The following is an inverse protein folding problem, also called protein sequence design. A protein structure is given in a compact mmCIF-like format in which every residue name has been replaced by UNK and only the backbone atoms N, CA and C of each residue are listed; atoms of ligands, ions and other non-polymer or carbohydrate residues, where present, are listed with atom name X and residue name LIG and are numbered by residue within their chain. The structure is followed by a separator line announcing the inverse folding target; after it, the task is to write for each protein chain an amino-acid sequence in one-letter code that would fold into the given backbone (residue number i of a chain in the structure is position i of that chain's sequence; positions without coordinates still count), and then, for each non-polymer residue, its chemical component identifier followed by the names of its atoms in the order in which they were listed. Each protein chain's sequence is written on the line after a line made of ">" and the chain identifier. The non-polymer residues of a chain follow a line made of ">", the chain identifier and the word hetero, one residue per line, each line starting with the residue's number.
data_IF_956815447299
#
_entry.id   IF_956815447299
#
_cell.length_a   1.000
_cell.length_b   1.000
_cell.length_c   1.000
_cell.angle_alpha   90.00
_cell.angle_beta   90.00
_cell.angle_gamma   90.00
#
_symmetry.space_group_name_H-M   'P 1'
#
loop_
_entity.id
_entity.type
_entity.pdbx_description
1 polymer ?
2 branched ?
3 non-polymer ?
4 water ?
#
# COMPACT_ATOMS: atom_id res chain seq x y z
N UNK A 1 7.48 -17.37 33.75
CA UNK A 1 7.70 -18.00 32.45
C UNK A 1 7.56 -17.02 31.30
N UNK A 2 7.31 -17.54 30.11
CA UNK A 2 7.22 -16.66 28.95
C UNK A 2 5.92 -16.86 28.19
N UNK A 3 5.34 -15.73 27.76
CA UNK A 3 4.09 -15.71 27.02
C UNK A 3 4.17 -16.52 25.73
N UNK A 4 3.21 -17.42 25.57
CA UNK A 4 3.09 -18.22 24.35
C UNK A 4 1.92 -17.71 23.50
N UNK A 5 2.19 -16.77 22.61
CA UNK A 5 1.12 -16.26 21.76
C UNK A 5 1.54 -16.04 20.30
N UNK A 6 0.61 -16.28 19.39
CA UNK A 6 0.94 -16.20 17.98
C UNK A 6 0.64 -14.83 17.36
N UNK A 7 1.72 -14.12 17.05
CA UNK A 7 1.67 -12.97 16.16
C UNK A 7 2.21 -13.42 14.80
N UNK A 8 2.16 -12.54 13.80
CA UNK A 8 2.55 -12.89 12.44
C UNK A 8 3.91 -13.60 12.31
N UNK A 9 3.89 -14.74 11.62
CA UNK A 9 5.08 -15.53 11.40
C UNK A 9 5.89 -15.02 10.22
N UNK A 10 7.07 -14.48 10.52
CA UNK A 10 7.98 -13.86 9.54
C UNK A 10 8.39 -14.78 8.38
N UNK A 11 8.18 -16.08 8.52
CA UNK A 11 8.66 -17.03 7.50
C UNK A 11 7.54 -17.85 6.84
N UNK A 12 6.33 -17.30 6.88
CA UNK A 12 5.16 -17.91 6.26
C UNK A 12 5.39 -18.19 4.77
N UNK A 13 4.76 -19.27 4.29
CA UNK A 13 4.95 -19.73 2.91
C UNK A 13 3.61 -20.09 2.29
N UNK A 14 3.65 -20.45 1.02
CA UNK A 14 2.48 -21.04 0.37
C UNK A 14 2.05 -22.28 1.14
N UNK A 15 3.02 -23.01 1.68
CA UNK A 15 2.72 -24.22 2.41
C UNK A 15 2.17 -23.92 3.81
N UNK A 16 1.83 -22.66 4.06
CA UNK A 16 1.12 -22.28 5.27
C UNK A 16 -0.28 -21.79 4.95
N UNK A 17 -0.66 -21.84 3.67
CA UNK A 17 -1.96 -21.32 3.23
C UNK A 17 -2.98 -22.44 3.11
N UNK A 18 -4.25 -22.10 3.29
CA UNK A 18 -5.36 -22.99 2.96
C UNK A 18 -5.18 -23.51 1.53
N UNK A 19 -5.69 -24.72 1.23
CA UNK A 19 -5.57 -25.23 -0.13
C UNK A 19 -6.15 -24.27 -1.17
N UNK A 20 -7.30 -23.69 -0.84
CA UNK A 20 -8.03 -22.80 -1.73
C UNK A 20 -7.20 -21.58 -2.12
N UNK A 21 -6.42 -21.08 -1.17
CA UNK A 21 -5.54 -19.95 -1.42
C UNK A 21 -4.24 -20.45 -2.05
N UNK A 22 -3.94 -21.73 -1.88
CA UNK A 22 -2.77 -22.31 -2.51
C UNK A 22 -2.98 -22.40 -4.02
N UNK A 23 -4.18 -22.84 -4.41
CA UNK A 23 -4.52 -22.97 -5.83
C UNK A 23 -4.47 -21.60 -6.51
N UNK A 24 -5.04 -20.60 -5.86
CA UNK A 24 -5.11 -19.23 -6.39
C UNK A 24 -3.72 -18.62 -6.62
N UNK A 25 -2.79 -18.96 -5.74
CA UNK A 25 -1.41 -18.50 -5.91
C UNK A 25 -0.76 -19.20 -7.11
N UNK A 26 -0.98 -20.50 -7.26
CA UNK A 26 -0.51 -21.21 -8.44
C UNK A 26 -1.06 -20.60 -9.73
N UNK A 27 -2.37 -20.47 -9.83
CA UNK A 27 -3.02 -19.87 -11.00
C UNK A 27 -2.46 -18.52 -11.40
N UNK A 28 -2.17 -17.66 -10.43
CA UNK A 28 -1.64 -16.34 -10.75
C UNK A 28 -0.21 -16.44 -11.27
N UNK A 29 0.51 -17.49 -10.86
CA UNK A 29 1.86 -17.68 -11.34
C UNK A 29 1.86 -18.07 -12.83
N UNK A 30 0.91 -18.92 -13.21
CA UNK A 30 0.74 -19.34 -14.59
C UNK A 30 0.38 -18.17 -15.48
N UNK A 31 -0.64 -17.43 -15.08
CA UNK A 31 -1.12 -16.30 -15.85
C UNK A 31 -0.01 -15.34 -16.24
N UNK A 32 0.73 -14.88 -15.25
CA UNK A 32 1.80 -13.92 -15.47
C UNK A 32 1.34 -12.76 -16.34
N UNK A 33 0.18 -12.21 -15.98
CA UNK A 33 -0.47 -11.13 -16.72
C UNK A 33 0.46 -9.98 -17.06
N UNK A 34 1.43 -9.70 -16.21
CA UNK A 34 2.25 -8.50 -16.37
C UNK A 34 3.63 -8.79 -16.96
N UNK A 35 3.81 -10.02 -17.41
CA UNK A 35 5.01 -10.41 -18.14
C UNK A 35 6.24 -10.18 -17.28
N UNK A 36 6.18 -10.73 -16.08
CA UNK A 36 7.26 -10.65 -15.13
C UNK A 36 8.32 -11.67 -15.44
N UNK A 37 9.57 -11.23 -15.45
CA UNK A 37 10.69 -12.15 -15.52
C UNK A 37 11.75 -11.73 -14.51
N UNK A 38 11.65 -12.24 -13.28
CA UNK A 38 12.61 -11.88 -12.23
C UNK A 38 13.98 -12.43 -12.54
N UNK A 39 14.91 -11.52 -12.79
CA UNK A 39 16.26 -11.92 -13.12
C UNK A 39 17.21 -11.34 -12.09
N UNK A 40 16.64 -10.92 -10.97
CA UNK A 40 17.44 -10.40 -9.87
C UNK A 40 18.03 -11.51 -9.03
N UNK A 41 18.59 -11.16 -7.88
CA UNK A 41 19.24 -12.16 -7.03
C UNK A 41 18.25 -13.24 -6.65
N UNK A 42 18.72 -14.48 -6.56
CA UNK A 42 17.82 -15.61 -6.44
C UNK A 42 16.95 -15.50 -5.21
N UNK A 43 15.62 -15.92 -5.40
CA UNK A 43 14.77 -15.66 -4.22
C UNK A 43 15.21 -16.42 -2.98
N UNK A 44 15.16 -15.74 -1.84
CA UNK A 44 15.49 -16.34 -0.56
C UNK A 44 16.66 -15.72 0.19
N UNK A 45 17.06 -14.51 -0.22
CA UNK A 45 18.20 -13.83 0.40
C UNK A 45 17.87 -13.30 1.79
N UNK A 46 18.78 -13.49 2.73
CA UNK A 46 18.56 -13.11 4.12
C UNK A 46 19.16 -11.74 4.45
N UNK A 47 18.30 -10.79 4.76
CA UNK A 47 18.72 -9.44 5.09
C UNK A 47 18.49 -9.12 6.56
N UNK A 48 19.44 -8.41 7.16
CA UNK A 48 19.23 -7.76 8.46
C UNK A 48 18.09 -6.75 8.32
N UNK A 49 17.48 -6.35 9.42
CA UNK A 49 16.39 -5.36 9.34
C UNK A 49 16.94 -3.98 8.97
N UNK A 50 18.00 -3.56 9.64
CA UNK A 50 18.68 -2.31 9.29
C UNK A 50 19.13 -2.33 7.82
N UNK A 51 19.68 -3.45 7.37
CA UNK A 51 20.22 -3.55 6.02
C UNK A 51 19.11 -3.46 4.98
N UNK A 52 18.07 -4.25 5.20
CA UNK A 52 16.91 -4.28 4.33
C UNK A 52 16.19 -2.93 4.29
N UNK A 53 16.21 -2.19 5.40
CA UNK A 53 15.62 -0.86 5.45
C UNK A 53 16.33 0.14 4.53
N UNK A 54 17.65 0.02 4.44
CA UNK A 54 18.43 0.88 3.56
C UNK A 54 18.21 0.47 2.11
N UNK A 55 18.11 -0.83 1.90
CA UNK A 55 17.87 -1.38 0.57
C UNK A 55 16.58 -0.79 -0.01
N UNK A 56 15.55 -0.69 0.81
CA UNK A 56 14.27 -0.15 0.38
C UNK A 56 14.33 1.35 0.17
N UNK A 57 15.17 2.02 0.95
CA UNK A 57 15.33 3.44 0.76
C UNK A 57 15.99 3.67 -0.59
N UNK A 58 17.06 2.93 -0.85
CA UNK A 58 17.87 3.13 -2.02
C UNK A 58 17.29 2.57 -3.33
N UNK A 59 16.63 1.42 -3.28
CA UNK A 59 16.22 0.75 -4.51
C UNK A 59 14.72 0.82 -4.83
N UNK A 60 14.02 1.74 -4.18
CA UNK A 60 12.62 1.99 -4.45
C UNK A 60 12.43 3.49 -4.55
N UNK A 61 12.04 3.95 -5.73
CA UNK A 61 11.80 5.37 -5.96
C UNK A 61 10.34 5.72 -5.75
N UNK A 62 10.07 6.54 -4.74
CA UNK A 62 8.72 6.96 -4.46
C UNK A 62 8.50 8.32 -5.10
N UNK A 63 8.03 8.30 -6.33
CA UNK A 63 7.83 9.56 -7.05
C UNK A 63 6.53 9.58 -7.83
N UNK A 64 6.04 10.79 -8.04
CA UNK A 64 4.79 10.98 -8.73
C UNK A 64 5.09 11.47 -10.15
N UNK A 65 4.16 11.22 -11.05
CA UNK A 65 4.28 11.68 -12.42
C UNK A 65 4.30 13.20 -12.44
N UNK A 66 5.41 13.77 -12.90
CA UNK A 66 5.55 15.21 -12.95
C UNK A 66 5.34 15.69 -14.37
N UNK A 67 5.22 16.99 -14.54
CA UNK A 67 4.98 17.59 -15.85
C UNK A 67 6.18 17.38 -16.79
N UNK A 68 7.34 17.07 -16.22
CA UNK A 68 8.54 16.84 -17.02
C UNK A 68 8.59 15.43 -17.62
N UNK A 69 7.85 14.50 -17.04
CA UNK A 69 7.81 13.13 -17.54
C UNK A 69 6.99 13.05 -18.82
N UNK A 70 7.65 12.75 -19.92
CA UNK A 70 6.95 12.53 -21.18
C UNK A 70 6.05 11.34 -20.98
N UNK A 71 4.79 11.41 -21.45
CA UNK A 71 4.21 12.48 -22.26
C UNK A 71 3.28 13.41 -21.50
N UNK A 72 3.51 13.64 -20.23
CA UNK A 72 2.63 14.54 -19.50
C UNK A 72 3.11 15.97 -19.65
N UNK A 73 4.03 16.16 -20.59
CA UNK A 73 4.51 17.48 -20.99
C UNK A 73 3.84 17.96 -22.29
N UNK A 74 3.01 17.10 -22.87
CA UNK A 74 2.29 17.43 -24.09
C UNK A 74 1.12 18.34 -23.76
N UNK A 75 0.62 19.03 -24.79
CA UNK A 75 -0.39 20.06 -24.59
C UNK A 75 -1.66 19.52 -23.97
N UNK A 76 -2.20 18.43 -24.50
CA UNK A 76 -3.44 17.84 -23.97
C UNK A 76 -3.43 17.64 -22.46
N UNK A 77 -2.24 17.60 -21.88
CA UNK A 77 -2.09 17.28 -20.46
C UNK A 77 -1.80 18.51 -19.60
N UNK A 78 -1.53 19.62 -20.26
CA UNK A 78 -1.10 20.83 -19.57
C UNK A 78 -2.10 21.34 -18.54
N UNK A 79 -1.62 21.54 -17.32
CA UNK A 79 -2.42 22.15 -16.28
C UNK A 79 -3.27 21.17 -15.51
N UNK A 80 -2.90 19.90 -15.55
CA UNK A 80 -3.64 18.85 -14.85
C UNK A 80 -2.94 18.35 -13.60
N UNK A 81 -1.69 17.95 -13.75
CA UNK A 81 -0.88 17.49 -12.64
C UNK A 81 -0.62 18.64 -11.65
N UNK A 82 -0.55 18.33 -10.36
CA UNK A 82 -0.29 19.37 -9.36
C UNK A 82 1.07 20.03 -9.56
N UNK A 83 1.17 21.32 -9.30
CA UNK A 83 2.39 22.09 -9.58
C UNK A 83 3.63 21.56 -8.84
N UNK A 84 3.57 21.55 -7.51
CA UNK A 84 4.74 21.20 -6.70
C UNK A 84 4.79 19.73 -6.31
N UNK A 85 5.97 19.25 -5.94
CA UNK A 85 6.16 17.85 -5.56
C UNK A 85 5.24 17.47 -4.41
N UNK A 86 4.94 16.19 -4.27
CA UNK A 86 4.11 15.77 -3.14
C UNK A 86 4.86 15.98 -1.83
N UNK A 87 6.18 15.80 -1.88
CA UNK A 87 7.03 16.04 -0.73
C UNK A 87 6.85 17.45 -0.19
N UNK A 88 6.70 18.40 -1.11
CA UNK A 88 6.44 19.79 -0.76
C UNK A 88 5.10 19.96 -0.07
N UNK A 89 4.07 19.32 -0.61
CA UNK A 89 2.71 19.48 -0.10
C UNK A 89 2.43 18.67 1.16
N UNK A 90 3.20 17.60 1.38
CA UNK A 90 2.87 16.67 2.48
C UNK A 90 3.99 16.47 3.51
N UNK A 91 3.98 17.29 4.54
CA UNK A 91 4.94 17.12 5.60
C UNK A 91 6.22 17.88 5.32
N UNK A 92 7.36 17.38 5.83
CA UNK A 92 7.52 16.08 6.50
C UNK A 92 6.88 16.02 7.89
N UNK A 93 6.50 14.83 8.30
CA UNK A 93 5.80 14.62 9.56
C UNK A 93 6.61 13.77 10.53
N UNK A 94 6.22 13.82 11.80
CA UNK A 94 6.85 13.02 12.83
C UNK A 94 6.26 11.61 12.88
N UNK A 95 5.08 11.51 13.47
CA UNK A 95 4.42 10.22 13.61
C UNK A 95 3.26 10.17 12.65
N UNK A 96 3.20 9.12 11.84
CA UNK A 96 2.09 8.89 10.93
C UNK A 96 1.47 7.51 11.10
N UNK A 97 0.24 7.41 10.62
CA UNK A 97 -0.53 6.18 10.73
C UNK A 97 -0.98 5.67 9.37
N UNK A 98 -0.75 4.39 9.09
CA UNK A 98 -1.37 3.75 7.95
C UNK A 98 -2.51 2.86 8.44
N UNK A 99 -3.74 3.19 8.04
CA UNK A 99 -4.89 2.38 8.44
C UNK A 99 -5.30 1.40 7.34
N UNK A 100 -5.05 0.11 7.58
CA UNK A 100 -5.52 -0.91 6.67
C UNK A 100 -7.05 -0.84 6.55
N UNK A 101 -7.64 -1.63 5.66
CA UNK A 101 -9.10 -1.64 5.58
C UNK A 101 -9.66 -2.92 6.21
N UNK A 102 -8.80 -3.67 6.89
CA UNK A 102 -9.14 -4.98 7.47
C UNK A 102 -10.39 -4.99 8.36
N UNK A 103 -11.15 -6.07 8.27
CA UNK A 103 -12.31 -6.24 9.14
C UNK A 103 -11.96 -6.32 10.62
N UNK A 104 -10.70 -6.65 10.92
CA UNK A 104 -10.23 -6.80 12.30
C UNK A 104 -10.10 -5.46 13.01
N UNK A 105 -10.28 -4.38 12.27
CA UNK A 105 -10.43 -3.06 12.86
C UNK A 105 -11.76 -2.94 13.60
N UNK A 106 -12.68 -3.88 13.37
CA UNK A 106 -13.97 -3.84 14.04
C UNK A 106 -13.81 -4.02 15.55
N UNK A 107 -14.46 -3.15 16.32
CA UNK A 107 -14.36 -3.09 17.78
C UNK A 107 -12.93 -3.05 18.33
N UNK A 108 -12.06 -2.32 17.65
CA UNK A 108 -10.68 -2.14 18.09
C UNK A 108 -10.54 -0.90 18.95
N UNK A 109 -11.45 0.05 18.77
CA UNK A 109 -11.43 1.32 19.52
C UNK A 109 -10.14 2.11 19.26
N UNK A 110 -9.60 1.93 18.07
CA UNK A 110 -8.29 2.46 17.72
C UNK A 110 -8.33 3.91 17.30
N UNK A 111 -9.54 4.47 17.24
CA UNK A 111 -9.77 5.79 16.69
C UNK A 111 -8.93 6.92 17.26
N UNK A 112 -8.99 7.11 18.58
CA UNK A 112 -8.24 8.18 19.23
C UNK A 112 -6.75 8.05 18.98
N UNK A 113 -6.24 6.82 19.06
CA UNK A 113 -4.81 6.61 18.87
C UNK A 113 -4.41 6.93 17.42
N UNK A 114 -5.22 6.50 16.46
CA UNK A 114 -4.99 6.81 15.06
C UNK A 114 -4.93 8.32 14.84
N UNK A 115 -5.86 9.04 15.48
CA UNK A 115 -5.96 10.48 15.26
C UNK A 115 -4.92 11.32 15.99
N UNK A 116 -4.07 10.67 16.78
CA UNK A 116 -3.01 11.40 17.48
C UNK A 116 -1.71 11.49 16.67
N UNK A 117 -1.76 10.96 15.45
CA UNK A 117 -0.68 11.15 14.50
C UNK A 117 -0.87 12.45 13.71
N UNK A 118 0.22 12.99 13.19
CA UNK A 118 0.19 14.19 12.36
C UNK A 118 -0.57 13.95 11.04
N UNK A 119 -0.42 12.76 10.50
CA UNK A 119 -1.08 12.42 9.24
C UNK A 119 -1.66 11.01 9.29
N UNK A 120 -2.74 10.81 8.56
CA UNK A 120 -3.33 9.48 8.42
C UNK A 120 -3.54 9.11 6.95
N UNK A 121 -3.04 7.93 6.57
CA UNK A 121 -3.23 7.40 5.23
C UNK A 121 -4.29 6.30 5.17
N UNK A 122 -5.27 6.48 4.28
CA UNK A 122 -6.31 5.46 4.06
C UNK A 122 -6.32 4.95 2.62
N UNK A 123 -7.19 4.00 2.32
CA UNK A 123 -7.19 3.33 1.04
C UNK A 123 -8.55 3.27 0.38
N UNK A 124 -8.52 3.48 -0.93
CA UNK A 124 -9.67 3.33 -1.79
C UNK A 124 -10.92 3.99 -1.23
N UNK A 125 -12.01 3.25 -1.11
CA UNK A 125 -13.26 3.82 -0.61
C UNK A 125 -13.48 3.65 0.89
N UNK A 126 -12.42 3.34 1.63
CA UNK A 126 -12.55 3.12 3.08
C UNK A 126 -13.12 4.36 3.75
N UNK A 127 -14.30 4.23 4.36
CA UNK A 127 -15.03 5.36 4.94
C UNK A 127 -14.65 5.63 6.37
N UNK A 128 -14.94 6.85 6.83
CA UNK A 128 -14.62 7.25 8.19
C UNK A 128 -15.92 7.36 9.00
N UNK A 129 -16.96 7.89 8.36
CA UNK A 129 -18.25 8.05 9.01
C UNK A 129 -18.76 6.69 9.46
N UNK A 130 -19.40 6.65 10.62
CA UNK A 130 -20.00 5.43 11.19
C UNK A 130 -19.00 4.49 11.84
N UNK A 131 -17.71 4.79 11.69
CA UNK A 131 -16.64 3.89 12.13
C UNK A 131 -15.55 4.63 12.90
N UNK A 132 -15.86 5.85 13.33
CA UNK A 132 -14.83 6.71 13.92
C UNK A 132 -14.11 6.11 15.11
N UNK A 133 -14.88 5.45 15.99
CA UNK A 133 -14.34 4.87 17.22
C UNK A 133 -13.26 3.85 16.92
N UNK A 134 -13.46 3.04 15.89
CA UNK A 134 -12.52 1.97 15.57
C UNK A 134 -11.44 2.43 14.60
N UNK A 135 -11.71 3.49 13.86
CA UNK A 135 -10.97 3.77 12.63
C UNK A 135 -10.44 5.22 12.54
N UNK A 136 -11.01 6.10 13.36
CA UNK A 136 -10.57 7.48 13.38
C UNK A 136 -11.38 8.31 12.40
N UNK A 137 -11.08 9.60 12.34
CA UNK A 137 -11.86 10.55 11.55
C UNK A 137 -10.97 11.35 10.61
N UNK A 138 -9.67 11.21 10.76
CA UNK A 138 -8.69 12.03 10.06
C UNK A 138 -8.25 11.30 8.78
N UNK A 139 -8.25 12.01 7.65
CA UNK A 139 -7.74 11.46 6.39
C UNK A 139 -6.84 12.48 5.70
N UNK A 140 -5.53 12.26 5.75
CA UNK A 140 -4.62 13.24 5.18
C UNK A 140 -4.20 12.82 3.76
N UNK A 141 -3.89 11.54 3.59
CA UNK A 141 -3.64 11.00 2.26
C UNK A 141 -4.54 9.79 1.99
N UNK A 142 -5.11 9.71 0.80
CA UNK A 142 -5.90 8.56 0.41
C UNK A 142 -5.36 7.92 -0.89
N UNK A 143 -4.97 6.65 -0.79
CA UNK A 143 -4.37 5.95 -1.92
C UNK A 143 -5.42 5.11 -2.57
N UNK A 144 -5.49 5.20 -3.89
CA UNK A 144 -6.50 4.47 -4.67
C UNK A 144 -5.91 3.73 -5.85
N UNK A 145 -6.47 2.58 -6.19
CA UNK A 145 -6.04 1.89 -7.39
C UNK A 145 -6.79 2.46 -8.59
N UNK A 146 -6.28 2.21 -9.80
CA UNK A 146 -6.83 2.85 -10.97
C UNK A 146 -8.17 2.26 -11.36
N UNK A 147 -8.41 1.03 -10.91
CA UNK A 147 -9.66 0.35 -11.21
C UNK A 147 -10.80 1.16 -10.61
N UNK A 148 -10.65 1.56 -9.36
CA UNK A 148 -11.66 2.36 -8.69
C UNK A 148 -11.88 3.68 -9.42
N UNK A 149 -10.80 4.38 -9.74
CA UNK A 149 -10.94 5.67 -10.41
C UNK A 149 -11.65 5.48 -11.74
N UNK A 150 -11.31 4.39 -12.42
CA UNK A 150 -11.87 4.09 -13.73
C UNK A 150 -13.34 3.68 -13.66
N UNK A 151 -13.68 2.79 -12.73
CA UNK A 151 -15.02 2.17 -12.78
C UNK A 151 -15.95 2.47 -11.61
N UNK A 152 -15.42 2.96 -10.49
CA UNK A 152 -16.30 3.32 -9.39
C UNK A 152 -16.98 4.66 -9.68
N UNK A 153 -18.25 4.58 -10.06
CA UNK A 153 -19.06 5.77 -10.32
C UNK A 153 -19.14 6.71 -9.10
N UNK A 154 -19.04 6.15 -7.90
CA UNK A 154 -19.10 6.95 -6.67
C UNK A 154 -17.84 7.78 -6.46
N UNK A 155 -16.77 7.49 -7.21
CA UNK A 155 -15.55 8.28 -7.08
C UNK A 155 -15.74 9.74 -7.47
N UNK A 156 -16.72 10.02 -8.32
CA UNK A 156 -16.94 11.39 -8.75
C UNK A 156 -18.21 11.96 -8.12
N UNK A 157 -18.66 11.34 -7.02
CA UNK A 157 -19.88 11.78 -6.33
C UNK A 157 -19.70 11.86 -4.81
N UNK A 158 -19.33 10.74 -4.19
CA UNK A 158 -19.13 10.65 -2.74
C UNK A 158 -18.18 11.73 -2.24
N UNK A 159 -18.60 12.47 -1.22
CA UNK A 159 -17.75 13.52 -0.65
C UNK A 159 -16.49 12.96 0.02
N UNK A 160 -16.52 11.68 0.40
CA UNK A 160 -15.43 11.11 1.16
C UNK A 160 -14.10 11.26 0.46
N UNK A 161 -14.14 11.27 -0.87
CA UNK A 161 -12.93 11.42 -1.67
C UNK A 161 -12.43 12.85 -1.63
N UNK A 162 -13.29 13.78 -1.22
CA UNK A 162 -12.92 15.20 -1.23
C UNK A 162 -11.99 15.68 -0.09
N UNK A 163 -11.51 14.76 0.75
CA UNK A 163 -10.60 15.13 1.82
C UNK A 163 -9.15 14.77 1.53
N UNK A 164 -8.24 15.65 1.94
CA UNK A 164 -6.81 15.39 1.87
C UNK A 164 -6.25 15.18 0.48
N UNK A 165 -5.05 14.64 0.43
CA UNK A 165 -4.34 14.41 -0.82
C UNK A 165 -4.72 13.05 -1.42
N UNK A 166 -5.07 13.07 -2.71
CA UNK A 166 -5.36 11.85 -3.44
C UNK A 166 -4.12 11.37 -4.18
N UNK A 167 -3.97 10.05 -4.27
CA UNK A 167 -2.95 9.42 -5.07
C UNK A 167 -3.62 8.24 -5.74
N UNK A 168 -3.38 8.09 -7.03
CA UNK A 168 -3.84 6.92 -7.79
C UNK A 168 -2.66 6.16 -8.37
N UNK A 169 -2.75 4.83 -8.35
CA UNK A 169 -1.73 3.97 -8.94
C UNK A 169 -2.39 2.95 -9.85
N UNK A 170 -1.59 2.43 -10.78
CA UNK A 170 -2.06 1.51 -11.79
C UNK A 170 -0.92 0.55 -12.09
N UNK A 171 -1.20 -0.77 -12.04
CA UNK A 171 -0.18 -1.77 -12.38
C UNK A 171 0.20 -1.63 -13.86
N UNK A 172 1.49 -1.74 -14.17
CA UNK A 172 1.94 -1.70 -15.56
C UNK A 172 2.64 -3.00 -15.90
N UNK A 173 2.90 -3.19 -17.18
CA UNK A 173 3.73 -4.29 -17.64
C UNK A 173 5.06 -4.16 -16.91
N UNK A 174 5.63 -5.29 -16.53
CA UNK A 174 6.76 -5.32 -15.62
C UNK A 174 7.91 -4.49 -16.18
N UNK A 175 8.54 -3.66 -15.34
CA UNK A 175 9.71 -2.86 -15.75
C UNK A 175 9.45 -1.92 -16.94
N UNK A 176 8.23 -1.41 -17.05
CA UNK A 176 7.84 -0.53 -18.14
C UNK A 176 8.23 0.92 -17.83
N UNK A 177 8.60 1.72 -18.83
CA UNK A 177 8.80 3.14 -18.54
C UNK A 177 7.49 3.91 -18.71
N UNK A 178 7.49 5.19 -18.36
CA UNK A 178 6.25 5.97 -18.40
C UNK A 178 5.46 6.01 -19.72
N UNK A 179 6.14 6.19 -20.89
CA UNK A 179 5.41 6.22 -22.17
C UNK A 179 4.79 4.88 -22.58
N UNK A 180 5.50 3.76 -22.43
CA UNK A 180 4.94 2.47 -22.79
C UNK A 180 3.70 2.20 -21.97
N UNK A 181 3.79 2.48 -20.67
CA UNK A 181 2.69 2.28 -19.75
C UNK A 181 1.50 3.16 -20.08
N UNK A 182 1.78 4.40 -20.50
CA UNK A 182 0.71 5.32 -20.88
C UNK A 182 -0.10 4.71 -22.01
N UNK A 183 0.60 4.00 -22.90
CA UNK A 183 -0.02 3.27 -24.00
C UNK A 183 -0.89 2.12 -23.50
N UNK A 184 -0.38 1.36 -22.53
CA UNK A 184 -1.05 0.16 -22.05
C UNK A 184 -1.31 0.13 -20.54
N UNK A 185 -2.13 1.05 -20.03
CA UNK A 185 -2.41 1.00 -18.61
C UNK A 185 -3.29 -0.22 -18.30
N UNK A 186 -3.25 -0.71 -17.05
CA UNK A 186 -4.13 -1.81 -16.68
C UNK A 186 -5.60 -1.37 -16.67
N UNK A 187 -5.85 -0.16 -16.18
CA UNK A 187 -7.16 0.47 -16.26
C UNK A 187 -6.95 1.88 -16.77
N UNK A 188 -7.75 2.28 -17.74
CA UNK A 188 -7.59 3.61 -18.35
C UNK A 188 -8.26 4.71 -17.54
N UNK A 189 -7.66 5.07 -16.42
CA UNK A 189 -8.25 6.02 -15.47
C UNK A 189 -8.05 7.45 -15.89
N UNK A 190 -7.35 7.65 -17.01
CA UNK A 190 -6.90 9.00 -17.42
C UNK A 190 -8.02 10.02 -17.62
N UNK A 191 -9.08 9.65 -18.32
CA UNK A 191 -10.24 10.53 -18.41
C UNK A 191 -10.81 10.93 -17.05
N UNK A 192 -11.06 9.95 -16.20
CA UNK A 192 -11.68 10.23 -14.91
C UNK A 192 -10.76 11.01 -14.00
N UNK A 193 -9.46 10.78 -14.10
CA UNK A 193 -8.50 11.62 -13.42
C UNK A 193 -8.65 13.07 -13.88
N UNK A 194 -8.65 13.29 -15.20
CA UNK A 194 -8.84 14.64 -15.72
C UNK A 194 -10.20 15.19 -15.28
N UNK A 195 -11.22 14.33 -15.27
CA UNK A 195 -12.58 14.75 -14.93
C UNK A 195 -12.72 15.20 -13.48
N UNK A 196 -12.22 14.39 -12.55
CA UNK A 196 -12.20 14.74 -11.14
C UNK A 196 -11.39 16.01 -10.97
N UNK A 197 -10.25 16.06 -11.64
CA UNK A 197 -9.31 17.16 -11.48
C UNK A 197 -9.94 18.49 -11.89
N UNK A 198 -10.89 18.44 -12.83
CA UNK A 198 -11.66 19.62 -13.23
C UNK A 198 -12.62 20.08 -12.14
N UNK A 199 -13.12 19.13 -11.35
CA UNK A 199 -14.11 19.40 -10.30
C UNK A 199 -13.49 19.80 -8.96
N UNK A 200 -12.27 19.34 -8.69
CA UNK A 200 -11.61 19.68 -7.43
C UNK A 200 -10.17 20.11 -7.65
N UNK A 201 -9.98 21.36 -8.11
CA UNK A 201 -8.66 21.92 -8.44
C UNK A 201 -7.80 22.17 -7.21
N UNK A 202 -8.42 22.56 -6.09
CA UNK A 202 -7.68 22.82 -4.87
C UNK A 202 -7.42 21.57 -4.03
N UNK A 203 -7.74 20.41 -4.59
CA UNK A 203 -7.41 19.13 -3.99
C UNK A 203 -6.25 18.48 -4.73
N UNK A 204 -5.09 18.38 -4.06
CA UNK A 204 -3.92 17.70 -4.66
C UNK A 204 -4.27 16.28 -5.07
N UNK A 205 -3.82 15.87 -6.25
CA UNK A 205 -4.17 14.58 -6.81
C UNK A 205 -3.00 14.11 -7.66
N UNK A 206 -2.30 13.09 -7.20
CA UNK A 206 -1.09 12.63 -7.88
C UNK A 206 -1.26 11.26 -8.51
N UNK A 207 -0.37 10.94 -9.41
CA UNK A 207 -0.32 9.66 -10.07
C UNK A 207 1.00 9.05 -9.69
N UNK A 208 0.97 7.86 -9.11
CA UNK A 208 2.22 7.17 -8.77
C UNK A 208 2.91 6.75 -10.06
N UNK A 209 4.23 6.93 -10.16
CA UNK A 209 4.92 6.45 -11.35
C UNK A 209 4.76 4.93 -11.40
N UNK A 210 4.50 4.38 -12.59
CA UNK A 210 4.27 2.94 -12.68
C UNK A 210 5.45 2.07 -12.20
N UNK A 211 6.66 2.60 -12.11
CA UNK A 211 7.83 1.78 -11.76
C UNK A 211 7.89 1.44 -10.28
N UNK A 212 7.33 2.32 -9.47
CA UNK A 212 7.41 2.20 -8.02
C UNK A 212 6.92 0.83 -7.53
N UNK A 213 5.74 0.37 -7.98
CA UNK A 213 5.31 -0.95 -7.50
C UNK A 213 6.27 -2.08 -7.81
N UNK A 214 6.80 -2.14 -9.03
CA UNK A 214 7.68 -3.24 -9.40
C UNK A 214 9.05 -3.21 -8.73
N UNK A 215 9.57 -2.02 -8.45
CA UNK A 215 10.87 -1.90 -7.81
C UNK A 215 10.72 -2.52 -6.43
N UNK A 216 9.56 -2.30 -5.83
CA UNK A 216 9.25 -2.86 -4.54
C UNK A 216 9.08 -4.38 -4.64
N UNK A 217 8.35 -4.83 -5.66
CA UNK A 217 8.16 -6.27 -5.92
C UNK A 217 9.48 -7.01 -6.05
N UNK A 218 10.45 -6.39 -6.72
CA UNK A 218 11.76 -7.01 -6.89
C UNK A 218 12.39 -7.33 -5.55
N UNK A 219 12.19 -6.44 -4.59
CA UNK A 219 12.73 -6.63 -3.26
C UNK A 219 11.95 -7.74 -2.52
N UNK A 220 10.63 -7.71 -2.67
CA UNK A 220 9.81 -8.79 -2.14
C UNK A 220 10.30 -10.14 -2.64
N UNK A 221 10.43 -10.26 -3.96
CA UNK A 221 10.82 -11.53 -4.55
C UNK A 221 12.24 -11.95 -4.17
N UNK A 222 13.12 -10.99 -3.95
CA UNK A 222 14.49 -11.30 -3.57
C UNK A 222 14.54 -11.96 -2.18
N UNK A 223 13.68 -11.49 -1.28
CA UNK A 223 13.65 -11.97 0.10
C UNK A 223 12.93 -13.31 0.20
N UNK A 224 11.88 -13.45 -0.59
CA UNK A 224 10.97 -14.57 -0.41
C UNK A 224 11.60 -15.93 -0.74
N UNK A 225 11.25 -16.95 0.06
CA UNK A 225 11.80 -18.30 -0.11
C UNK A 225 11.30 -18.98 -1.39
N UNK A 226 10.22 -18.49 -1.96
CA UNK A 226 9.68 -19.08 -3.18
C UNK A 226 9.26 -18.01 -4.18
N UNK A 227 8.77 -18.44 -5.33
CA UNK A 227 8.22 -17.50 -6.31
C UNK A 227 6.90 -16.94 -5.79
N UNK A 228 6.77 -15.62 -5.85
CA UNK A 228 5.58 -14.96 -5.35
C UNK A 228 4.71 -14.60 -6.52
N UNK A 229 3.48 -14.19 -6.22
CA UNK A 229 2.54 -13.73 -7.24
C UNK A 229 3.21 -12.69 -8.13
N UNK A 230 3.18 -12.92 -9.44
CA UNK A 230 3.76 -11.96 -10.37
C UNK A 230 2.92 -10.68 -10.49
N UNK A 231 2.14 -10.37 -9.47
CA UNK A 231 1.35 -9.16 -9.51
C UNK A 231 1.98 -8.10 -8.62
N UNK A 232 1.64 -6.82 -8.86
CA UNK A 232 2.26 -5.78 -8.02
C UNK A 232 1.85 -5.91 -6.54
N UNK A 233 2.58 -5.24 -5.63
CA UNK A 233 2.21 -5.32 -4.21
C UNK A 233 0.87 -4.64 -3.93
N UNK A 234 0.29 -4.91 -2.76
CA UNK A 234 -1.06 -4.42 -2.46
C UNK A 234 -0.99 -2.94 -2.20
N UNK A 235 -2.12 -2.24 -2.27
CA UNK A 235 -2.11 -0.81 -2.01
C UNK A 235 -1.51 -0.57 -0.63
N UNK A 236 -1.83 -1.46 0.31
CA UNK A 236 -1.39 -1.35 1.70
C UNK A 236 0.10 -1.17 1.79
N UNK A 237 0.84 -2.10 1.20
CA UNK A 237 2.31 -2.04 1.18
C UNK A 237 2.87 -0.80 0.47
N UNK A 238 2.21 -0.36 -0.60
CA UNK A 238 2.68 0.84 -1.27
C UNK A 238 2.48 2.03 -0.34
N UNK A 239 1.29 2.08 0.26
CA UNK A 239 0.98 3.14 1.21
C UNK A 239 1.97 3.23 2.35
N UNK A 240 2.49 2.08 2.78
CA UNK A 240 3.48 2.06 3.85
C UNK A 240 4.79 2.69 3.39
N UNK A 241 5.31 2.22 2.26
CA UNK A 241 6.54 2.78 1.71
C UNK A 241 6.41 4.28 1.46
N UNK A 242 5.27 4.70 0.92
CA UNK A 242 5.04 6.12 0.70
C UNK A 242 5.20 6.90 2.01
N UNK A 243 4.56 6.41 3.08
CA UNK A 243 4.64 7.10 4.36
C UNK A 243 6.02 7.05 4.99
N UNK A 244 6.74 5.95 4.81
CA UNK A 244 8.12 5.88 5.29
C UNK A 244 9.02 6.94 4.66
N UNK A 245 8.60 7.48 3.52
CA UNK A 245 9.38 8.54 2.89
C UNK A 245 8.91 9.91 3.31
N UNK A 246 7.70 9.98 3.88
CA UNK A 246 7.13 11.25 4.30
C UNK A 246 7.25 11.49 5.81
N UNK A 247 7.42 10.42 6.58
CA UNK A 247 7.46 10.50 8.03
C UNK A 247 8.81 10.07 8.61
N UNK A 248 8.96 10.30 9.92
CA UNK A 248 10.09 9.75 10.66
C UNK A 248 9.69 8.43 11.32
N UNK A 249 8.39 8.27 11.53
CA UNK A 249 7.88 7.10 12.21
C UNK A 249 6.48 6.80 11.70
N UNK A 250 6.29 5.59 11.20
CA UNK A 250 5.00 5.20 10.67
C UNK A 250 4.42 4.03 11.45
N UNK A 251 3.21 4.23 11.96
CA UNK A 251 2.47 3.17 12.65
C UNK A 251 1.47 2.54 11.68
N UNK A 252 1.48 1.22 11.57
CA UNK A 252 0.57 0.51 10.67
C UNK A 252 -0.41 -0.38 11.43
N UNK A 253 -1.70 -0.17 11.21
CA UNK A 253 -2.71 -0.80 12.06
C UNK A 253 -3.53 -1.85 11.31
N UNK A 254 -3.54 -3.06 11.85
CA UNK A 254 -4.32 -4.19 11.33
C UNK A 254 -3.87 -4.63 9.95
N UNK A 255 -2.60 -4.40 9.65
CA UNK A 255 -1.98 -4.97 8.46
C UNK A 255 -1.47 -6.34 8.90
N UNK A 256 -0.42 -6.37 9.71
CA UNK A 256 -0.17 -7.52 10.58
C UNK A 256 -1.35 -7.57 11.53
N UNK A 257 -2.11 -8.66 11.51
CA UNK A 257 -3.40 -8.55 12.22
C UNK A 257 -3.28 -8.85 13.72
N UNK A 258 -4.24 -8.35 14.49
CA UNK A 258 -4.28 -8.57 15.93
C UNK A 258 -5.00 -9.84 16.32
N UNK A 259 -5.41 -9.89 17.58
CA UNK A 259 -6.23 -11.00 18.08
C UNK A 259 -7.65 -10.97 17.52
N UNK A 260 -8.05 -9.84 16.95
CA UNK A 260 -9.34 -9.73 16.31
C UNK A 260 -9.33 -10.28 14.88
N UNK A 261 -8.23 -10.93 14.49
CA UNK A 261 -8.12 -11.56 13.17
C UNK A 261 -9.39 -12.31 12.76
N UNK A 262 -9.91 -11.98 11.58
CA UNK A 262 -11.21 -12.46 11.13
C UNK A 262 -11.22 -12.65 9.61
N UNK A 263 -12.17 -13.43 9.10
CA UNK A 263 -12.29 -13.62 7.66
C UNK A 263 -13.02 -12.44 7.02
N UNK A 264 -13.71 -11.66 7.84
CA UNK A 264 -14.41 -10.48 7.34
C UNK A 264 -13.41 -9.57 6.68
N UNK A 265 -13.61 -9.34 5.39
CA UNK A 265 -12.60 -8.70 4.57
C UNK A 265 -12.33 -7.25 4.99
N UNK A 266 -13.40 -6.45 5.12
CA UNK A 266 -13.26 -5.03 5.44
C UNK A 266 -13.98 -4.67 6.74
N UNK A 267 -13.53 -3.61 7.42
CA UNK A 267 -14.31 -3.14 8.56
C UNK A 267 -15.66 -2.57 8.10
N UNK A 268 -15.73 -2.12 6.85
CA UNK A 268 -16.91 -1.40 6.36
C UNK A 268 -17.79 -2.20 5.42
N UNK A 269 -17.52 -3.50 5.34
CA UNK A 269 -18.33 -4.40 4.52
C UNK A 269 -18.54 -5.68 5.27
N UNK A 270 -19.61 -6.41 4.95
CA UNK A 270 -19.99 -7.59 5.75
C UNK A 270 -19.61 -8.95 5.15
N UNK A 271 -18.84 -8.98 4.07
CA UNK A 271 -18.49 -10.24 3.43
C UNK A 271 -17.17 -10.84 3.92
N UNK A 272 -17.07 -12.16 3.83
CA UNK A 272 -15.91 -12.87 4.33
C UNK A 272 -15.05 -13.27 3.16
N UNK A 273 -13.74 -13.21 3.38
CA UNK A 273 -12.78 -13.82 2.49
C UNK A 273 -11.45 -13.78 3.20
N UNK A 274 -10.85 -14.95 3.40
CA UNK A 274 -9.52 -15.02 3.98
C UNK A 274 -8.46 -14.36 3.07
N UNK A 275 -8.76 -14.27 1.78
CA UNK A 275 -7.78 -13.75 0.84
C UNK A 275 -7.42 -12.29 1.10
N UNK A 276 -8.36 -11.52 1.64
CA UNK A 276 -8.05 -10.11 1.91
C UNK A 276 -6.96 -9.99 2.96
N UNK A 277 -6.91 -10.95 3.88
CA UNK A 277 -5.89 -10.97 4.92
C UNK A 277 -4.63 -11.68 4.45
N UNK A 278 -4.79 -12.88 3.87
CA UNK A 278 -3.66 -13.72 3.52
C UNK A 278 -3.11 -13.51 2.10
N UNK A 279 -3.91 -12.90 1.23
CA UNK A 279 -3.48 -12.59 -0.12
C UNK A 279 -4.06 -13.49 -1.20
N UNK A 280 -4.36 -12.91 -2.36
CA UNK A 280 -4.68 -13.68 -3.54
C UNK A 280 -3.94 -13.13 -4.76
N UNK A 281 -4.52 -12.13 -5.41
CA UNK A 281 -3.83 -11.36 -6.45
C UNK A 281 -2.47 -10.86 -5.98
N UNK A 282 -2.45 -10.06 -4.93
CA UNK A 282 -1.21 -9.46 -4.42
C UNK A 282 -0.39 -10.46 -3.61
N UNK A 283 0.94 -10.30 -3.61
CA UNK A 283 1.80 -11.10 -2.73
C UNK A 283 1.73 -10.58 -1.27
N UNK A 284 0.52 -10.47 -0.75
CA UNK A 284 0.27 -9.82 0.53
C UNK A 284 0.97 -10.57 1.66
N UNK A 285 1.01 -11.88 1.51
CA UNK A 285 1.65 -12.76 2.45
C UNK A 285 3.10 -12.34 2.70
N UNK A 286 3.82 -12.10 1.61
CA UNK A 286 5.25 -11.83 1.71
C UNK A 286 5.48 -10.39 2.10
N UNK A 287 4.49 -9.53 1.83
CA UNK A 287 4.53 -8.15 2.27
C UNK A 287 4.47 -8.11 3.78
N UNK A 288 3.52 -8.85 4.34
CA UNK A 288 3.37 -8.99 5.78
C UNK A 288 4.63 -9.56 6.44
N UNK A 289 5.25 -10.57 5.83
CA UNK A 289 6.52 -11.07 6.36
C UNK A 289 7.55 -9.95 6.50
N UNK A 290 7.54 -9.04 5.54
CA UNK A 290 8.52 -7.99 5.47
C UNK A 290 8.25 -6.97 6.54
N UNK A 291 6.98 -6.66 6.77
CA UNK A 291 6.61 -5.68 7.80
C UNK A 291 6.95 -6.21 9.18
N UNK A 292 6.63 -7.47 9.42
CA UNK A 292 6.97 -8.10 10.68
C UNK A 292 8.48 -8.03 10.86
N UNK A 293 9.20 -8.27 9.78
CA UNK A 293 10.66 -8.34 9.84
C UNK A 293 11.30 -6.97 10.11
N UNK A 294 10.58 -5.90 9.81
CA UNK A 294 11.11 -4.55 10.03
C UNK A 294 10.47 -3.88 11.24
N UNK A 295 9.54 -4.59 11.87
CA UNK A 295 8.86 -4.05 13.05
C UNK A 295 9.80 -3.72 14.19
N UNK A 296 9.58 -2.55 14.76
CA UNK A 296 10.38 -2.07 15.86
C UNK A 296 9.54 -2.00 17.12
N UNK A 297 8.27 -2.36 16.99
CA UNK A 297 7.43 -2.57 18.15
C UNK A 297 7.63 -3.98 18.68
N UNK A 298 6.98 -4.30 19.80
CA UNK A 298 7.04 -5.66 20.32
C UNK A 298 5.93 -6.51 19.74
N UNK A 299 6.03 -7.82 19.96
CA UNK A 299 4.99 -8.74 19.51
C UNK A 299 3.69 -8.37 20.21
N UNK A 300 3.78 -8.07 21.50
CA UNK A 300 2.60 -7.67 22.27
C UNK A 300 1.79 -6.54 21.62
N UNK A 301 2.48 -5.58 21.01
CA UNK A 301 1.80 -4.50 20.28
C UNK A 301 0.94 -5.04 19.11
N UNK A 302 1.45 -6.07 18.44
CA UNK A 302 0.73 -6.66 17.33
C UNK A 302 -0.54 -7.38 17.80
N UNK A 303 -0.40 -8.20 18.84
CA UNK A 303 -1.49 -9.05 19.32
C UNK A 303 -2.64 -8.22 19.86
N UNK A 304 -2.31 -7.24 20.70
CA UNK A 304 -3.34 -6.47 21.37
C UNK A 304 -3.89 -5.35 20.48
N UNK A 305 -3.02 -4.68 19.74
CA UNK A 305 -3.42 -3.49 19.02
C UNK A 305 -3.38 -3.63 17.48
N UNK A 306 -2.81 -4.72 16.99
CA UNK A 306 -2.67 -4.89 15.55
C UNK A 306 -1.73 -3.82 15.00
N UNK A 307 -0.86 -3.33 15.85
CA UNK A 307 -0.03 -2.18 15.53
C UNK A 307 1.42 -2.60 15.25
N UNK A 308 1.99 -2.07 14.16
CA UNK A 308 3.39 -2.26 13.81
C UNK A 308 4.04 -0.90 13.62
N UNK A 309 5.28 -0.75 14.05
CA UNK A 309 5.98 0.52 13.89
C UNK A 309 7.26 0.39 13.06
N UNK A 310 7.34 1.17 11.99
CA UNK A 310 8.55 1.21 11.17
C UNK A 310 9.10 2.63 11.21
N UNK A 311 10.43 2.76 11.15
CA UNK A 311 11.02 4.11 11.10
C UNK A 311 10.92 4.69 9.70
N UNK A 312 10.88 6.02 9.61
CA UNK A 312 10.90 6.66 8.31
C UNK A 312 12.32 6.64 7.78
N UNK A 313 12.45 6.63 6.45
CA UNK A 313 13.77 6.55 5.82
C UNK A 313 14.67 7.66 6.30
N UNK A 314 14.07 8.81 6.58
CA UNK A 314 14.79 10.01 6.99
C UNK A 314 15.73 9.75 8.16
N UNK A 315 15.45 8.69 8.92
CA UNK A 315 16.08 8.51 10.21
C UNK A 315 17.04 7.31 10.30
N UNK A 316 17.39 6.70 9.17
CA UNK A 316 18.17 5.46 9.19
C UNK A 316 19.65 5.57 8.77
N UNK A 317 20.45 4.58 9.16
CA UNK A 317 21.91 4.66 9.10
C UNK A 317 22.56 4.05 7.85
N UNK A 318 23.02 4.92 6.95
CA UNK A 318 23.89 4.57 5.81
C UNK A 318 24.29 5.77 4.94
#
# INVERSE_FOLDING_TARGET
>A
PEASFQVWNKDSSSKNLIPRLQKIWKNYLSMNKYKVSYKGPGPGIKFSAEALRCHLRDHVNVSMVEVTDFPFNTSEWEGYLPKESIRTKAGPWGRCAVVSSAGSLKSSQLGREIDDHDAVLRFNGAPTANFQQDVGTKTTIRLMNSQLVTTEKRFLKDSLYNEGILIVWDPSVYHSDIPKWYQNPDYNFFNNYKTYRKLHPNQPFYILKPQMPWELWDILQEISPEEIQPNPPSSGMLGIIIMMTLCDQVDIYEFLPSKRKTDVCYYYQKFFDSACTMGAYHPLLYEKNLVKHLNQGTDEDIYLLGKATLPGFRTIHC
#
